data_IF_007703703128
#
_entry.id   IF_007703703128
#
_cell.length_a   1.000
_cell.length_b   1.000
_cell.length_c   1.000
_cell.angle_alpha   90.00
_cell.angle_beta   90.00
_cell.angle_gamma   90.00
#
_symmetry.space_group_name_H-M   'P 1'
#
loop_
_entity.id
_entity.type
_entity.pdbx_description
1 polymer ?
#
# COMPACT_ATOMS: atom_id res chain seq x y z
N UNK A 1 -14.83 -10.71 0.30
CA UNK A 1 -13.57 -10.29 1.47
C UNK A 1 -13.01 -9.79 0.96
N UNK A 2 -12.12 -8.34 0.88
CA UNK A 2 -11.72 -7.63 0.03
C UNK A 2 -10.63 -8.13 0.16
N UNK A 3 -10.10 -7.84 -0.79
CA UNK A 3 -8.15 -8.41 -0.87
C UNK A 3 -7.45 -7.42 -0.55
N UNK A 4 -6.39 -7.75 1.05
CA UNK A 4 -5.32 -7.01 1.02
C UNK A 4 -5.06 -6.39 0.21
N UNK A 5 -3.76 -5.28 0.57
CA UNK A 5 -3.14 -4.40 -0.51
C UNK A 5 -1.61 -5.96 0.39
N UNK A 6 -1.13 -6.09 -0.87
CA UNK A 6 0.30 -6.13 -1.00
C UNK A 6 1.46 -6.29 -1.30
N UNK A 7 2.93 -6.46 -1.35
CA UNK A 7 3.77 -6.19 -2.27
C UNK A 7 3.78 -6.14 -3.52
N UNK A 8 3.05 -7.59 -3.95
CA UNK A 8 3.11 -7.25 -5.44
C UNK A 8 1.85 -6.26 -5.87
N UNK A 9 1.37 -5.94 -5.27
CA UNK A 9 0.80 -4.98 -5.93
C UNK A 9 1.11 -3.78 -6.61
N UNK A 10 2.43 -3.28 -6.11
CA UNK A 10 3.70 -2.10 -6.50
C UNK A 10 3.40 -2.28 -7.85
N UNK A 11 3.42 -3.35 -8.51
CA UNK A 11 3.15 -3.28 -10.12
C UNK A 11 2.62 -2.22 -10.28
N UNK A 12 1.79 -1.86 -9.65
CA UNK A 12 0.35 -0.85 -10.58
C UNK A 12 0.17 0.22 -10.01
N UNK A 13 1.96 0.44 -9.71
CA UNK A 13 2.05 2.15 -9.18
C UNK A 13 3.06 2.42 -10.23
N UNK A 14 2.40 3.55 -11.23
CA UNK A 14 3.23 4.07 -11.88
C UNK A 14 3.83 5.57 -11.68
N UNK A 15 2.76 6.45 -10.93
CA UNK A 15 2.30 7.40 -10.44
C UNK A 15 2.17 7.50 -8.65
N UNK A 16 2.76 8.45 -8.49
CA UNK A 16 2.42 9.20 -6.87
C UNK A 16 0.91 8.74 -6.17
N UNK A 17 0.02 9.07 -6.92
CA UNK A 17 -1.56 8.88 -6.52
C UNK A 17 -2.08 8.01 -6.74
N UNK A 18 -1.34 6.99 -7.68
CA UNK A 18 -1.72 5.34 -7.61
C UNK A 18 -1.48 4.52 -6.25
N UNK A 19 -0.63 4.98 -5.24
CA UNK A 19 -0.31 4.22 -3.97
C UNK A 19 -1.37 4.84 -3.07
N UNK A 20 -2.47 6.13 -3.30
CA UNK A 20 -3.33 6.64 -2.19
C UNK A 20 -4.60 6.02 -2.69
N UNK A 21 -4.74 5.64 -4.03
CA UNK A 21 -5.98 4.67 -4.23
C UNK A 21 -5.68 3.25 -4.39
N UNK A 22 -4.72 2.38 -4.58
CA UNK A 22 -4.12 1.01 -4.24
C UNK A 22 -4.59 0.47 -2.61
N UNK A 23 -3.89 2.08 -1.54
CA UNK A 23 -4.27 1.69 -0.16
C UNK A 23 -5.13 2.19 0.72
N UNK A 24 -6.51 1.85 -0.49
CA UNK A 24 -8.12 2.35 0.57
C UNK A 24 -8.17 1.31 1.17
N UNK A 25 -9.28 2.01 2.96
CA UNK A 25 -9.54 0.83 3.60
C UNK A 25 -10.81 0.67 3.60
N UNK A 26 -10.26 -1.08 2.82
CA UNK A 26 -11.41 -1.59 2.56
C UNK A 26 -12.28 -2.69 3.99
N UNK A 27 -11.37 -1.90 5.64
CA UNK A 27 -12.49 -2.03 6.46
C UNK A 27 -13.34 -1.01 7.05
N UNK A 28 -13.47 -0.07 6.62
CA UNK A 28 -14.38 0.91 7.25
C UNK A 28 -15.56 0.32 7.76
N UNK A 29 -16.57 -0.26 7.55
CA UNK A 29 -17.37 -1.03 8.25
C UNK A 29 -17.24 -2.22 9.12
N UNK A 30 -15.87 -2.54 9.21
CA UNK A 30 -15.30 -3.55 10.49
C UNK A 30 -14.14 -3.32 11.42
N UNK A 31 -13.92 -2.06 10.98
CA UNK A 31 -12.92 -1.00 11.66
C UNK A 31 -13.19 -0.72 13.10
N UNK A 32 -12.02 -1.23 14.12
CA UNK A 32 -12.33 -1.63 15.62
C UNK A 32 -11.98 0.06 16.39
N UNK A 33 -11.41 0.48 15.43
CA UNK A 33 -11.07 2.16 15.45
C UNK A 33 -10.29 2.94 14.74
N UNK A 34 -10.57 4.16 14.49
CA UNK A 34 -9.50 4.95 13.56
C UNK A 34 -8.25 4.99 13.47
N UNK A 35 -7.73 4.90 14.37
CA UNK A 35 -6.41 4.79 14.97
C UNK A 35 -5.63 3.04 14.20
N UNK A 36 -6.47 2.39 14.73
CA UNK A 36 -6.14 0.98 14.04
C UNK A 36 -6.18 0.92 12.33
N UNK A 37 -6.91 1.74 11.98
CA UNK A 37 -7.32 2.05 10.05
C UNK A 37 -5.82 2.88 9.82
N UNK A 38 -5.04 4.28 10.91
CA UNK A 38 -4.53 4.72 10.33
C UNK A 38 -2.65 3.66 10.30
N UNK A 39 -2.59 3.39 11.20
CA UNK A 39 -1.50 2.59 11.38
C UNK A 39 -1.74 1.30 10.21
N UNK A 40 -2.72 0.67 10.06
CA UNK A 40 -2.77 -0.06 8.21
C UNK A 40 -2.74 0.45 7.14
N UNK A 41 -2.81 1.78 6.78
CA UNK A 41 -2.56 2.69 5.63
C UNK A 41 -0.92 2.43 5.83
N UNK A 42 -0.77 3.51 7.35
CA UNK A 42 0.65 3.42 6.93
C UNK A 42 1.77 2.13 7.15
N UNK A 43 1.45 1.10 7.36
CA UNK A 43 1.85 -0.07 6.96
C UNK A 43 1.82 -0.35 5.41
N UNK A 44 0.68 -0.09 5.11
CA UNK A 44 0.47 -0.63 3.69
C UNK A 44 1.44 0.42 2.74
N UNK A 45 1.22 1.50 2.96
CA UNK A 45 2.21 2.21 2.16
C UNK A 45 3.33 2.18 2.21
N UNK A 46 4.12 2.24 3.46
CA UNK A 46 5.71 1.56 3.73
C UNK A 46 5.81 0.47 2.75
N UNK A 47 5.33 -0.50 2.85
CA UNK A 47 4.97 -1.89 2.03
C UNK A 47 5.65 -1.75 0.62
N UNK A 48 4.66 -0.95 0.03
CA UNK A 48 4.54 -0.62 -1.45
C UNK A 48 5.81 -0.13 -1.48
N UNK A 49 6.31 0.96 -1.16
CA UNK A 49 7.08 2.42 -0.79
C UNK A 49 8.50 1.19 -1.04
N UNK A 50 8.72 0.26 -0.10
CA UNK A 50 10.08 -0.30 0.07
C UNK A 50 10.11 -1.61 -1.25
N UNK A 51 8.73 -1.87 -1.45
CA UNK A 51 8.90 -2.88 -2.85
C UNK A 51 9.64 -1.81 -3.99
N UNK A 52 8.75 -0.99 -4.26
CA UNK A 52 9.28 0.12 -5.29
C UNK A 52 10.49 0.40 -5.62
N UNK A 53 10.80 0.27 -4.25
CA UNK A 53 12.82 0.92 -3.86
C UNK A 53 13.53 -0.06 -4.11
N UNK A 54 13.09 -1.40 -3.95
CA UNK A 54 14.02 -2.14 -4.24
C UNK A 54 14.02 -2.79 -5.99
N UNK A 55 12.45 -2.76 -6.66
CA UNK A 55 12.81 -2.44 -8.06
C UNK A 55 13.27 -1.41 -8.63
N UNK A 56 13.78 -0.45 -8.10
CA UNK A 56 14.19 0.93 -8.64
C UNK A 56 16.01 -0.33 -8.84
N UNK A 57 16.71 -0.31 -7.54
CA UNK A 57 17.70 -0.75 -6.98
C UNK A 57 17.98 -1.51 -7.80
N UNK A 58 16.88 -3.08 -8.33
CA UNK A 58 17.07 -3.82 -9.27
C UNK A 58 17.31 -2.80 -10.57
N UNK A 59 16.96 -2.27 -11.11
CA UNK A 59 17.25 -1.45 -12.39
C UNK A 59 18.42 -0.49 -12.27
N UNK A 60 19.60 -0.83 -11.78
CA UNK A 60 20.68 0.07 -11.42
C UNK A 60 21.11 0.08 -12.70
N UNK A 61 20.92 1.43 -13.20
CA UNK A 61 21.83 2.18 -14.09
C UNK A 61 23.12 1.73 -14.62
#
# INVERSE_FOLDING_TARGET
MTKRTYEKDAVFIEQADDLEDLVKDKRLNWRSSPSKAIRRQRRYKKRLINELLRYDDYKGF
#
